data_IF_922223176599
#
_entry.id   IF_922223176599
#
_cell.length_a   1.000
_cell.length_b   1.000
_cell.length_c   1.000
_cell.angle_alpha   90.00
_cell.angle_beta   90.00
_cell.angle_gamma   90.00
#
_symmetry.space_group_name_H-M   'P 1'
#
loop_
_entity.id
_entity.type
_entity.pdbx_description
1 polymer ?
#
# COMPACT_ATOMS: atom_id res chain seq x y z
N UNK A 1 6.33 34.90 -19.80
CA UNK A 1 7.44 34.32 -19.67
C UNK A 1 8.16 33.06 -19.85
N UNK A 2 8.85 32.78 -20.64
CA UNK A 2 9.49 31.50 -20.81
C UNK A 2 10.06 30.55 -19.68
N UNK A 3 9.47 29.22 -19.19
CA UNK A 3 9.40 28.44 -18.31
C UNK A 3 10.83 28.15 -18.74
N UNK A 4 11.98 27.57 -18.02
CA UNK A 4 13.27 26.97 -18.06
C UNK A 4 13.40 26.23 -18.88
N UNK A 5 14.22 25.57 -18.76
CA UNK A 5 13.54 23.97 -19.95
C UNK A 5 13.94 23.04 -19.49
N UNK A 6 14.78 23.19 -17.74
CA UNK A 6 14.97 21.92 -16.98
C UNK A 6 13.40 21.93 -16.27
N UNK A 7 13.34 23.14 -15.79
CA UNK A 7 12.07 22.75 -14.95
C UNK A 7 10.50 22.76 -15.91
N UNK A 8 11.01 22.77 -17.00
CA UNK A 8 9.60 22.54 -18.28
C UNK A 8 9.82 20.76 -18.30
N UNK A 9 11.01 20.78 -18.39
CA UNK A 9 11.22 18.69 -18.85
C UNK A 9 10.85 18.12 -17.44
N UNK A 10 11.16 18.52 -16.35
CA UNK A 10 10.36 17.96 -15.34
C UNK A 10 9.15 17.85 -14.87
N UNK A 11 8.36 19.04 -15.15
CA UNK A 11 7.04 19.26 -14.86
C UNK A 11 6.31 18.33 -16.44
N UNK A 12 6.37 17.71 -17.15
CA UNK A 12 6.27 17.21 -18.43
C UNK A 12 6.59 15.73 -17.84
N UNK A 13 7.62 15.50 -17.44
CA UNK A 13 8.09 13.93 -16.59
C UNK A 13 6.41 13.71 -15.57
N UNK A 14 6.88 14.46 -15.04
CA UNK A 14 5.65 14.14 -13.78
C UNK A 14 4.63 14.34 -14.13
N UNK A 15 3.95 14.97 -14.62
CA UNK A 15 2.47 14.82 -15.65
C UNK A 15 2.32 13.73 -16.55
N UNK A 16 3.53 13.03 -17.30
CA UNK A 16 3.20 11.74 -17.75
C UNK A 16 3.10 10.54 -16.27
N UNK A 17 3.59 11.06 -15.30
CA UNK A 17 3.60 9.70 -14.21
C UNK A 17 2.77 9.95 -13.71
N UNK A 18 1.97 11.21 -13.67
CA UNK A 18 0.59 11.52 -13.27
C UNK A 18 -0.45 10.72 -14.20
N UNK A 19 -0.24 10.65 -15.64
CA UNK A 19 -1.47 10.41 -16.07
C UNK A 19 -1.45 8.96 -16.18
N UNK A 20 0.21 7.96 -15.94
CA UNK A 20 0.26 6.73 -15.49
C UNK A 20 -0.64 6.25 -14.08
N UNK A 21 -0.49 6.98 -13.32
CA UNK A 21 -0.82 6.90 -11.52
C UNK A 21 0.71 6.83 -10.89
N UNK A 22 1.92 6.50 -11.69
CA UNK A 22 3.01 6.62 -10.66
C UNK A 22 3.25 8.11 -9.87
N UNK A 23 2.68 7.69 -8.72
CA UNK A 23 2.80 9.07 -7.79
C UNK A 23 4.13 9.13 -7.55
N UNK A 24 4.84 8.23 -7.11
CA UNK A 24 6.60 8.15 -6.90
C UNK A 24 7.28 8.81 -7.63
N UNK A 25 7.53 8.61 -8.60
CA UNK A 25 7.93 9.12 -9.77
C UNK A 25 7.43 10.40 -10.23
N UNK A 26 5.99 10.46 -10.27
CA UNK A 26 5.37 12.02 -10.08
C UNK A 26 6.20 13.25 -9.37
N UNK A 27 6.37 12.56 -7.86
CA UNK A 27 6.61 13.05 -6.85
C UNK A 27 8.16 13.86 -7.00
N UNK A 28 9.01 12.45 -7.37
CA UNK A 28 10.40 12.94 -7.61
C UNK A 28 10.52 13.98 -8.86
N UNK A 29 9.84 13.68 -9.85
CA UNK A 29 10.43 14.81 -10.62
C UNK A 29 9.64 15.94 -10.44
N UNK A 30 8.24 16.60 -9.48
CA UNK A 30 8.04 17.50 -8.99
C UNK A 30 9.28 17.86 -8.59
N UNK A 31 9.61 17.32 -7.48
CA UNK A 31 10.28 18.01 -6.59
C UNK A 31 11.91 18.71 -7.49
N UNK A 32 12.47 17.96 -8.30
CA UNK A 32 13.32 18.69 -9.43
C UNK A 32 13.03 19.69 -9.85
N UNK A 33 11.46 19.67 -10.25
CA UNK A 33 10.88 20.75 -11.16
C UNK A 33 10.80 22.41 -9.92
N UNK A 34 10.41 22.28 -8.60
CA UNK A 34 10.32 22.86 -7.61
C UNK A 34 11.91 23.06 -7.33
N UNK A 35 12.97 23.01 -7.31
CA UNK A 35 14.46 22.77 -7.38
C UNK A 35 15.14 23.96 -8.63
N UNK A 36 14.88 23.43 -9.52
CA UNK A 36 15.31 23.83 -10.43
C UNK A 36 14.48 25.47 -10.75
N UNK A 37 13.22 25.93 -11.11
CA UNK A 37 12.72 26.56 -10.72
C UNK A 37 12.72 27.56 -9.80
N UNK A 38 13.23 27.34 -8.31
CA UNK A 38 13.88 27.94 -7.18
C UNK A 38 15.37 28.32 -8.09
N UNK A 39 15.82 27.72 -8.21
CA UNK A 39 16.99 28.22 -8.86
C UNK A 39 17.27 29.93 -9.89
N UNK A 40 16.17 29.64 -10.89
CA UNK A 40 16.01 30.71 -11.36
C UNK A 40 15.02 31.61 -11.39
N UNK A 41 14.11 31.42 -10.12
CA UNK A 41 13.43 32.38 -9.85
C UNK A 41 11.64 32.49 -10.30
N UNK A 42 11.56 31.16 -10.74
CA UNK A 42 10.63 30.62 -11.38
C UNK A 42 9.37 30.57 -10.30
N UNK A 43 7.97 30.71 -10.14
CA UNK A 43 6.84 30.47 -9.43
C UNK A 43 5.90 29.00 -10.30
N UNK A 44 6.08 27.43 -9.79
CA UNK A 44 5.31 26.48 -10.34
C UNK A 44 4.50 25.94 -9.66
N UNK A 45 4.14 26.89 -8.49
CA UNK A 45 2.95 25.94 -7.20
C UNK A 45 2.12 25.64 -8.09
N UNK A 46 1.15 26.84 -9.32
CA UNK A 46 -0.17 25.88 -9.64
C UNK A 46 0.12 24.74 -10.42
N UNK A 47 1.04 24.58 -11.02
CA UNK A 47 1.69 23.86 -12.24
C UNK A 47 1.71 22.28 -10.83
N UNK A 48 2.10 22.62 -10.05
CA UNK A 48 2.91 21.62 -9.50
C UNK A 48 1.33 20.56 -8.65
N UNK A 49 0.58 21.86 -8.16
CA UNK A 49 -0.48 21.11 -8.17
C UNK A 49 -1.79 20.77 -8.35
N UNK A 50 -1.65 20.93 -9.79
CA UNK A 50 -2.40 20.59 -10.62
C UNK A 50 -2.26 18.77 -11.05
N UNK A 51 -0.44 18.87 -10.81
CA UNK A 51 -0.23 17.66 -11.41
C UNK A 51 -0.13 16.69 -10.19
N UNK A 52 -0.26 16.82 -9.14
CA UNK A 52 -0.26 16.45 -7.56
C UNK A 52 -1.52 15.79 -7.77
N UNK A 53 -2.40 16.90 -7.91
CA UNK A 53 -4.36 16.24 -7.91
C UNK A 53 -4.44 15.04 -8.82
N UNK A 54 -3.79 15.62 -9.95
CA UNK A 54 -3.97 14.53 -11.49
C UNK A 54 -3.44 12.92 -10.36
N UNK A 55 -2.16 13.21 -10.06
CA UNK A 55 -1.57 12.09 -10.12
C UNK A 55 -2.04 11.03 -8.69
N UNK A 56 -2.29 11.72 -7.92
CA UNK A 56 -3.46 11.31 -6.93
C UNK A 56 -4.38 10.80 -7.20
N UNK A 57 -5.52 11.07 -8.25
CA UNK A 57 -6.71 10.67 -8.82
C UNK A 57 -6.53 9.71 -9.62
N UNK A 58 -5.16 9.47 -10.17
CA UNK A 58 -5.20 8.24 -11.03
C UNK A 58 -4.45 6.95 -10.23
N UNK A 59 -3.54 7.44 -9.29
CA UNK A 59 -2.88 6.87 -8.25
C UNK A 59 -3.58 5.79 -7.15
N UNK A 60 -4.81 6.52 -6.76
CA UNK A 60 -5.74 5.57 -6.10
C UNK A 60 -6.48 4.31 -6.86
N UNK A 61 -7.51 4.43 -7.66
CA UNK A 61 -7.08 3.27 -8.33
C UNK A 61 -6.01 1.73 -8.87
N UNK A 62 -5.18 2.30 -9.03
CA UNK A 62 -3.50 1.47 -9.17
C UNK A 62 -3.32 0.83 -7.88
N UNK A 63 -2.83 1.75 -6.46
CA UNK A 63 -2.86 1.20 -5.43
C UNK A 63 -4.16 0.41 -5.39
N UNK A 64 -5.08 0.63 -5.30
CA UNK A 64 -5.75 -0.24 -5.00
C UNK A 64 -6.05 -1.32 -5.84
N UNK A 65 -5.48 -1.27 -7.05
CA UNK A 65 -5.52 -2.89 -8.04
C UNK A 65 -4.29 -3.63 -7.36
N UNK A 66 -3.48 -3.26 -7.22
CA UNK A 66 -2.00 -3.81 -6.51
C UNK A 66 -2.32 -4.55 -4.87
N UNK A 67 -2.98 -3.55 -3.95
CA UNK A 67 -3.48 -4.12 -2.58
C UNK A 67 -4.23 -5.38 -2.84
N UNK A 68 -5.43 -5.21 -4.04
CA UNK A 68 -6.42 -6.84 -4.48
C UNK A 68 -5.58 -7.59 -4.89
N UNK A 69 -4.58 -8.00 -5.63
CA UNK A 69 -3.41 -8.57 -6.37
C UNK A 69 -2.68 -9.46 -5.16
N UNK A 70 -2.15 -8.37 -3.70
CA UNK A 70 -1.93 -9.23 -2.89
C UNK A 70 -2.76 -9.70 -1.71
N UNK A 71 -3.73 -9.26 -1.96
CA UNK A 71 -4.83 -9.97 -1.04
C UNK A 71 -5.50 -11.09 -1.49
N UNK A 72 -5.48 -11.40 -2.82
CA UNK A 72 -5.91 -12.12 -3.61
C UNK A 72 -4.97 -13.63 -3.56
N UNK A 73 -4.05 -12.79 -2.97
CA UNK A 73 -2.35 -13.75 -2.95
C UNK A 73 -2.43 -14.15 -1.44
N UNK A 74 -2.69 -13.87 -0.41
CA UNK A 74 -3.12 -13.66 0.91
C UNK A 74 -1.71 -13.53 1.67
N UNK A 75 -1.01 -12.06 0.66
CA UNK A 75 -0.17 -11.25 1.19
C UNK A 75 -0.75 -9.96 1.64
N UNK A 76 -1.07 -10.10 2.99
CA UNK A 76 -1.70 -9.15 3.73
C UNK A 76 -0.44 -7.75 4.25
N UNK A 77 0.48 -8.19 4.24
CA UNK A 77 1.71 -7.11 4.44
C UNK A 77 2.02 -6.35 3.34
N UNK A 78 2.20 -6.88 2.26
CA UNK A 78 2.01 -5.95 0.94
C UNK A 78 0.63 -4.79 0.73
N UNK A 79 -0.31 -5.95 0.89
CA UNK A 79 -1.79 -5.31 0.78
C UNK A 79 -1.83 -4.63 1.90
N UNK A 80 -1.33 -4.08 2.97
CA UNK A 80 -1.84 -3.24 3.66
C UNK A 80 -0.93 -1.41 3.59
N UNK A 81 0.29 -1.79 2.95
CA UNK A 81 1.13 -0.73 2.38
C UNK A 81 1.28 0.09 1.02
N UNK A 82 0.19 -1.11 0.30
CA UNK A 82 -0.76 -0.21 -1.11
C UNK A 82 -1.91 0.19 -0.69
N UNK A 83 -3.12 -0.29 0.31
CA UNK A 83 -3.90 0.55 1.02
C UNK A 83 -3.60 1.64 1.85
N UNK A 84 -2.90 1.52 2.30
CA UNK A 84 -2.16 3.12 3.06
C UNK A 84 -1.53 4.32 1.80
N UNK A 85 -0.73 3.68 0.96
CA UNK A 85 -1.15 4.67 -0.07
C UNK A 85 -2.27 5.26 -0.72
N UNK A 86 -3.31 4.15 -1.37
CA UNK A 86 -4.08 4.46 -1.89
C UNK A 86 -5.08 5.96 -0.64
N UNK A 87 -4.69 5.44 0.92
CA UNK A 87 -5.80 6.26 1.87
C UNK A 87 -5.18 7.82 1.42
N UNK A 88 -3.74 7.73 1.41
CA UNK A 88 -3.30 8.55 1.77
C UNK A 88 -3.34 9.87 0.69
N UNK A 89 -3.33 9.03 -0.67
CA UNK A 89 -3.67 9.92 -2.31
C UNK A 89 -4.82 10.38 -1.59
N UNK A 90 -6.02 9.42 -1.30
CA UNK A 90 -7.20 10.08 -1.13
C UNK A 90 -7.45 10.74 -0.40
N UNK A 91 -6.70 11.04 0.97
CA UNK A 91 -7.02 12.36 1.80
C UNK A 91 -6.57 13.61 1.26
N UNK A 92 -5.56 13.43 0.56
CA UNK A 92 -4.67 14.82 -0.17
C UNK A 92 -5.66 15.39 -1.13
N UNK A 93 -6.94 14.58 -1.63
CA UNK A 93 -7.50 15.25 -2.50
C UNK A 93 -9.29 15.06 -2.00
N UNK A 94 -9.41 15.20 -1.12
CA UNK A 94 -10.84 14.82 0.13
C UNK A 94 -11.94 13.48 -0.68
N UNK A 95 -11.42 12.64 -1.36
CA UNK A 95 -12.25 11.43 -1.85
C UNK A 95 -11.89 10.44 -0.45
N UNK A 96 -13.17 9.64 -0.37
CA UNK A 96 -13.33 8.93 0.28
C UNK A 96 -13.61 7.38 -0.54
N UNK A 97 -12.81 6.76 0.09
CA UNK A 97 -12.62 5.41 -0.24
C UNK A 97 -12.58 3.67 0.80
N UNK A 98 -13.18 4.40 1.91
CA UNK A 98 -13.32 3.78 2.91
C UNK A 98 -13.69 2.14 2.50
N UNK A 99 -14.98 2.09 1.70
CA UNK A 99 -15.70 1.44 1.36
C UNK A 99 -14.64 -0.22 0.77
N UNK A 100 -14.21 0.31 -0.75
CA UNK A 100 -13.30 -0.10 -1.07
C UNK A 100 -11.80 -1.12 -0.09
N UNK A 101 -11.32 -0.12 0.58
CA UNK A 101 -10.57 -0.50 1.37
C UNK A 101 -10.96 -1.40 2.16
N UNK A 102 -11.95 -1.48 2.78
CA UNK A 102 -12.50 -2.61 3.89
C UNK A 102 -12.64 -3.83 2.80
N UNK A 103 -14.03 -3.81 2.01
CA UNK A 103 -13.40 -5.38 0.91
C UNK A 103 -12.22 -5.57 0.51
N UNK A 104 -11.10 -5.01 0.35
CA UNK A 104 -9.58 -5.38 -0.20
C UNK A 104 -9.42 -6.21 1.62
N UNK A 105 -9.07 -5.36 2.72
CA UNK A 105 -8.50 -5.69 3.58
C UNK A 105 -9.59 -7.07 4.65
N UNK A 106 -10.57 -7.30 4.03
CA UNK A 106 -11.50 -8.73 4.42
C UNK A 106 -11.19 -9.41 3.73
N UNK A 107 -11.10 -9.63 2.04
CA UNK A 107 -10.49 -10.55 1.21
C UNK A 107 -8.71 -10.83 1.66
N UNK A 108 -8.06 -9.94 1.81
CA UNK A 108 -6.62 -10.26 2.14
C UNK A 108 -6.03 -10.95 3.22
N UNK A 109 -7.09 -10.42 4.46
CA UNK A 109 -7.22 -11.14 5.76
C UNK A 109 -7.81 -12.22 6.06
N UNK A 110 -8.42 -12.31 4.92
CA UNK A 110 -9.40 -14.26 5.12
C UNK A 110 -8.32 -15.45 4.26
N UNK A 111 -7.57 -14.53 3.52
CA UNK A 111 -6.82 -15.51 2.47
C UNK A 111 -5.44 -15.96 3.41
N UNK A 112 -4.61 -14.51 4.30
CA UNK A 112 -3.52 -14.72 4.66
C UNK A 112 -3.88 -15.63 5.68
N UNK A 113 -4.91 -15.89 6.64
CA UNK A 113 -4.62 -16.62 8.03
C UNK A 113 -4.75 -18.18 7.61
N UNK A 114 -5.22 -18.59 6.85
CA UNK A 114 -4.87 -20.51 6.36
C UNK A 114 -3.51 -20.23 5.69
N UNK A 115 -3.00 -19.61 5.41
CA UNK A 115 -1.08 -19.41 5.16
C UNK A 115 -0.43 -19.28 6.17
N UNK A 116 -0.78 -18.19 7.44
CA UNK A 116 0.16 -18.46 7.93
C UNK A 116 -0.25 -19.43 9.82
N UNK A 117 -1.52 -20.23 9.41
CA UNK A 117 -1.58 -21.00 10.14
C UNK A 117 -1.12 -22.54 10.02
N UNK A 118 -0.60 -22.75 8.13
CA UNK A 118 0.08 -23.63 7.45
C UNK A 118 1.10 -23.59 8.47
N UNK A 119 1.73 -22.14 7.91
CA UNK A 119 3.25 -22.13 8.17
C UNK A 119 3.84 -22.20 9.74
N UNK A 120 3.29 -21.54 10.40
CA UNK A 120 2.87 -21.78 11.97
C UNK A 120 3.07 -22.86 12.26
N UNK A 121 1.67 -24.87 11.53
CA UNK A 121 2.30 -25.69 12.08
C UNK A 121 3.80 -26.05 11.20
N UNK A 122 4.15 -25.75 10.27
CA UNK A 122 5.37 -26.45 9.72
C UNK A 122 6.43 -25.87 11.01
N UNK A 123 6.55 -24.81 11.45
CA UNK A 123 7.37 -24.39 11.85
C UNK A 123 7.39 -25.05 13.63
N UNK A 124 5.99 -25.36 14.02
CA UNK A 124 6.11 -26.19 15.17
C UNK A 124 6.38 -27.61 15.09
N UNK A 125 6.74 -28.40 13.71
CA UNK A 125 7.11 -29.56 13.74
C UNK A 125 7.99 -29.44 13.12
N UNK A 126 8.81 -28.39 12.87
CA UNK A 126 10.18 -28.40 12.76
C UNK A 126 10.95 -27.86 14.06
N UNK A 127 10.17 -27.48 15.01
CA UNK A 127 10.30 -27.26 16.42
C UNK A 127 11.12 -25.48 16.65
N UNK A 128 10.77 -24.91 15.32
CA UNK A 128 11.02 -23.53 15.59
C UNK A 128 9.70 -22.87 16.62
N UNK A 129 10.08 -22.99 17.33
CA UNK A 129 8.62 -22.44 18.69
C UNK A 129 8.66 -20.84 18.41
N UNK A 130 9.43 -20.27 18.43
CA UNK A 130 9.38 -18.59 18.55
C UNK A 130 8.81 -18.29 17.28
N UNK A 131 9.04 -18.82 16.00
CA UNK A 131 8.63 -18.38 14.89
C UNK A 131 7.17 -19.04 14.58
N UNK A 132 6.93 -20.31 15.27
CA UNK A 132 5.49 -21.01 15.20
C UNK A 132 4.82 -19.34 15.86
N UNK A 133 5.09 -19.14 16.98
CA UNK A 133 4.36 -17.87 17.86
C UNK A 133 3.89 -16.40 17.23
N UNK A 134 5.20 -16.19 16.51
CA UNK A 134 4.59 -15.13 15.80
C UNK A 134 3.71 -14.79 14.65
N UNK A 135 4.03 -16.34 14.21
CA UNK A 135 3.33 -16.63 13.09
C UNK A 135 1.63 -16.36 13.31
N UNK A 136 1.47 -17.29 14.32
CA UNK A 136 0.01 -17.77 15.05
C UNK A 136 -0.51 -16.01 15.44
N UNK A 137 0.46 -15.33 15.72
CA UNK A 137 -0.32 -14.02 16.84
C UNK A 137 -0.45 -13.32 15.29
N UNK A 138 -0.03 -13.45 14.27
CA UNK A 138 -0.56 -12.84 12.82
C UNK A 138 -1.46 -13.50 12.43
N UNK A 139 -1.75 -14.79 12.64
CA UNK A 139 -3.33 -15.49 11.92
C UNK A 139 -4.43 -14.73 13.40
N UNK A 140 -3.81 -14.62 14.63
CA UNK A 140 -5.04 -14.28 15.48
C UNK A 140 -5.20 -12.40 15.25
N UNK A 141 -4.75 -11.89 15.00
CA UNK A 141 -4.69 -10.14 14.53
C UNK A 141 -5.49 -10.34 13.34
N UNK A 142 -5.27 -10.90 12.16
CA UNK A 142 -5.67 -11.23 10.84
C UNK A 142 -7.33 -11.51 11.32
N UNK A 143 -7.42 -12.92 11.97
CA UNK A 143 -8.77 -12.99 12.45
C UNK A 143 -9.18 -12.45 12.99
N UNK A 144 -9.03 -11.58 14.37
CA UNK A 144 -9.55 -10.13 14.77
C UNK A 144 -10.44 -9.53 14.30
N UNK A 145 -9.09 -9.40 13.09
CA UNK A 145 -9.68 -7.46 12.46
C UNK A 145 -11.34 -8.00 11.32
N UNK A 146 -11.56 -9.40 11.27
CA UNK A 146 -12.33 -9.48 10.02
C UNK A 146 -13.77 -10.60 11.42
N UNK A 147 -13.28 -10.50 11.99
CA UNK A 147 -14.20 -11.47 13.29
C UNK A 147 -14.23 -12.99 12.80
N UNK A 148 -13.09 -13.56 13.17
CA UNK A 148 -13.48 -14.99 12.27
C UNK A 148 -12.54 -15.51 13.56
N UNK A 149 -13.20 -16.64 14.27
CA UNK A 149 -12.98 -17.48 15.51
C UNK A 149 -11.75 -18.85 14.71
N UNK A 150 -10.59 -18.16 15.35
CA UNK A 150 -9.70 -19.66 14.72
C UNK A 150 -8.83 -20.04 15.77
N UNK A 151 -9.50 -20.18 17.42
CA UNK A 151 -8.91 -20.54 18.60
C UNK A 151 -8.56 -22.09 18.71
N UNK A 152 -9.77 -22.72 17.83
CA UNK A 152 -9.40 -24.49 17.44
C UNK A 152 -8.10 -24.91 16.76
N UNK A 153 -8.15 -24.04 15.63
CA UNK A 153 -6.59 -24.19 14.86
C UNK A 153 -5.35 -23.94 15.50
N UNK A 154 -5.37 -22.64 16.62
CA UNK A 154 -3.93 -22.74 17.27
C UNK A 154 -3.90 -22.87 17.85
N UNK A 155 -5.16 -23.67 18.74
CA UNK A 155 -5.08 -24.97 19.92
C UNK A 155 -4.25 -26.39 19.38
N UNK A 156 -4.54 -26.68 18.14
CA UNK A 156 -3.95 -28.03 17.78
C UNK A 156 -2.72 -27.81 17.00
N UNK A 157 -2.20 -26.51 16.94
CA UNK A 157 -0.98 -26.27 16.78
C UNK A 157 0.10 -25.97 17.66
N UNK A 158 -0.88 -25.30 18.47
CA UNK A 158 0.54 -25.46 19.96
C UNK A 158 0.51 -26.83 20.99
N UNK A 159 -0.60 -27.57 20.34
CA UNK A 159 -0.51 -29.27 20.84
C UNK A 159 1.11 -29.64 20.25
N UNK A 160 1.40 -29.91 18.94
CA UNK A 160 2.04 -29.96 18.59
C UNK A 160 3.54 -30.50 19.16
N UNK A 161 3.83 -28.76 19.96
CA UNK A 161 5.21 -28.95 20.53
C UNK A 161 4.84 -28.86 22.19
N UNK A 162 3.78 -29.65 22.47
CA UNK A 162 3.57 -29.84 24.21
C UNK A 162 4.47 -31.70 24.49
#
# INVERSE_FOLDING_TARGET
MVIDQKVLNELIEARSCADEGNVGLMSYSLIRASQYAKDVGQNVSEQRKEIENLGYKNGIPVALAEAREDAEEGDAEEMEVYLSSASRYAEEIGVDISEQINEIENLGYKNAIPLNLAEARSCAEDGEISNMQIILGMANDYAHKIGQDISTEVTGIEALVL
#
